data_IF_495087911326
#
_entry.id   IF_495087911326
#
_cell.length_a   1.000
_cell.length_b   1.000
_cell.length_c   1.000
_cell.angle_alpha   90.00
_cell.angle_beta   90.00
_cell.angle_gamma   90.00
#
_symmetry.space_group_name_H-M   'P 1'
#
loop_
_entity.id
_entity.type
_entity.pdbx_description
1 polymer ?
#
# COMPACT_ATOMS: atom_id res chain seq x y z
N UNK A 1 -2.85 -2.56 3.56
CA UNK A 1 -2.77 -1.42 2.62
C UNK A 1 -1.57 -1.48 1.87
N UNK A 2 -2.21 -1.47 0.46
CA UNK A 2 -1.03 -2.02 -0.75
C UNK A 2 -1.06 -0.84 -1.77
N UNK A 3 -0.02 0.12 -2.01
CA UNK A 3 0.07 0.87 -3.21
C UNK A 3 1.33 0.11 -4.38
N UNK A 4 1.03 0.23 -5.36
CA UNK A 4 2.02 -0.37 -6.58
C UNK A 4 2.73 0.82 -7.03
N UNK A 5 3.66 1.54 -6.89
CA UNK A 5 3.98 2.24 -7.53
C UNK A 5 5.57 1.93 -9.42
N UNK A 6 5.80 2.14 -10.13
CA UNK A 6 6.77 2.21 -11.04
C UNK A 6 7.83 3.30 -10.91
N UNK A 7 9.13 2.53 -10.56
CA UNK A 7 10.23 3.64 -10.59
C UNK A 7 10.82 3.75 -11.36
N UNK A 8 11.05 4.93 -12.29
CA UNK A 8 11.81 4.51 -13.51
C UNK A 8 12.99 5.90 -13.49
N UNK A 9 13.18 6.20 -12.15
CA UNK A 9 14.24 7.29 -11.96
C UNK A 9 13.80 8.23 -11.07
N UNK A 10 13.28 9.37 -11.57
CA UNK A 10 13.24 10.67 -10.85
C UNK A 10 11.92 10.76 -10.15
N UNK A 11 10.40 10.39 -11.07
CA UNK A 11 9.35 10.17 -9.93
C UNK A 11 8.48 9.34 -10.22
N UNK A 12 8.21 8.43 -8.83
CA UNK A 12 7.28 7.26 -9.07
C UNK A 12 6.05 7.06 -9.48
N UNK A 13 5.64 6.41 -10.38
CA UNK A 13 4.19 6.99 -11.06
C UNK A 13 3.66 5.47 -10.32
N UNK A 14 2.38 5.62 -10.53
CA UNK A 14 1.44 5.01 -9.41
C UNK A 14 0.48 4.27 -10.51
N UNK A 15 0.76 2.91 -9.96
CA UNK A 15 0.09 1.73 -11.25
C UNK A 15 -1.31 1.69 -10.70
N UNK A 16 -1.99 1.62 -9.83
CA UNK A 16 -3.19 1.31 -9.36
C UNK A 16 -3.51 2.55 -7.69
N UNK A 17 -4.88 2.62 -7.59
CA UNK A 17 -5.30 3.06 -6.49
C UNK A 17 -4.97 2.04 -5.02
N UNK A 18 -5.13 2.67 -3.94
CA UNK A 18 -5.09 2.01 -2.50
C UNK A 18 -6.05 0.96 -2.31
N UNK A 19 -5.47 -0.24 -2.32
CA UNK A 19 -6.68 -1.14 -1.56
C UNK A 19 -6.12 -2.01 -0.34
N UNK A 20 -6.92 -2.80 0.18
CA UNK A 20 -6.41 -3.37 1.21
C UNK A 20 -6.90 -4.88 0.67
N UNK A 21 -5.63 -5.73 0.35
CA UNK A 21 -5.73 -6.86 -0.07
C UNK A 21 -4.83 -7.87 1.12
N UNK A 22 -5.19 -9.39 0.94
CA UNK A 22 -4.65 -10.07 1.50
C UNK A 22 -3.04 -10.37 1.10
N UNK A 23 -2.34 -11.00 1.69
CA UNK A 23 -0.46 -10.95 1.48
C UNK A 23 -1.03 -12.00 0.05
N UNK A 24 -1.99 -13.09 0.10
CA UNK A 24 -1.82 -14.61 -0.40
C UNK A 24 -2.42 -13.69 -2.13
N UNK A 25 -3.53 -12.92 -1.94
CA UNK A 25 -4.22 -12.48 -3.34
C UNK A 25 -2.88 -11.42 -3.98
N UNK A 26 -2.00 -10.76 -3.02
CA UNK A 26 -0.99 -9.86 -3.74
C UNK A 26 0.06 -10.62 -4.05
N UNK A 27 0.37 -11.73 -3.24
CA UNK A 27 1.45 -12.69 -4.22
C UNK A 27 1.07 -13.22 -5.67
N UNK A 28 -0.38 -13.71 -5.71
CA UNK A 28 -1.38 -14.19 -6.53
C UNK A 28 -1.12 -12.90 -8.14
N UNK A 29 -1.52 -11.88 -7.80
CA UNK A 29 -1.06 -10.54 -8.43
C UNK A 29 0.05 -10.33 -8.83
N UNK A 30 1.30 -10.47 -8.21
CA UNK A 30 2.71 -10.12 -8.39
C UNK A 30 3.46 -10.82 -9.52
N UNK A 31 2.83 -12.35 -9.76
CA UNK A 31 3.90 -13.49 -10.71
C UNK A 31 2.95 -13.11 -11.25
N UNK A 32 2.62 -11.87 -11.93
CA UNK A 32 2.56 -11.65 -13.51
C UNK A 32 3.95 -11.06 -13.87
N UNK A 33 4.36 -10.13 -13.03
CA UNK A 33 5.49 -9.62 -13.06
C UNK A 33 6.68 -9.62 -13.04
N UNK A 34 8.00 -9.95 -14.07
CA UNK A 34 8.98 -10.44 -14.24
C UNK A 34 10.17 -9.16 -13.57
N UNK A 35 9.78 -7.95 -13.59
CA UNK A 35 10.41 -6.96 -13.05
C UNK A 35 10.88 -7.22 -11.56
N UNK A 36 11.89 -6.43 -11.16
CA UNK A 36 12.28 -6.03 -9.37
C UNK A 36 11.81 -5.73 -8.85
N UNK A 37 10.64 -6.71 -7.40
CA UNK A 37 9.76 -5.92 -6.69
C UNK A 37 10.27 -5.66 -6.11
N UNK A 38 10.36 -4.13 -4.93
CA UNK A 38 10.95 -3.85 -3.58
C UNK A 38 9.90 -3.77 -2.71
N UNK A 39 9.48 -4.28 -1.69
CA UNK A 39 8.93 -3.94 -0.75
C UNK A 39 9.09 -3.05 0.27
N UNK A 40 8.41 -2.49 0.60
CA UNK A 40 8.69 -1.34 1.86
C UNK A 40 7.40 -1.30 2.72
N UNK A 41 7.67 -0.39 3.55
CA UNK A 41 6.28 -0.17 4.88
C UNK A 41 6.49 -0.77 5.29
N UNK A 42 5.63 -0.50 6.73
CA UNK A 42 5.86 -1.32 7.82
C UNK A 42 5.43 -2.95 7.91
N UNK A 43 4.49 -3.56 6.74
CA UNK A 43 4.49 -4.32 6.60
C UNK A 43 5.32 -5.50 5.31
N UNK A 44 6.65 -4.67 5.13
CA UNK A 44 6.97 -5.21 3.98
C UNK A 44 7.65 -6.62 4.69
N UNK A 45 8.09 -6.55 5.63
CA UNK A 45 8.78 -7.67 6.37
C UNK A 45 7.78 -8.99 6.23
N UNK A 46 6.78 -8.84 6.65
CA UNK A 46 5.84 -9.65 6.50
C UNK A 46 5.65 -10.22 5.40
N UNK A 47 4.93 -9.50 4.39
CA UNK A 47 4.68 -9.99 2.72
C UNK A 47 5.94 -10.82 2.31
N UNK A 48 7.29 -9.69 2.33
CA UNK A 48 8.61 -10.55 2.20
C UNK A 48 8.18 -11.61 2.44
N UNK A 49 8.33 -12.27 3.71
CA UNK A 49 8.60 -13.46 4.14
C UNK A 49 7.56 -15.09 3.66
N UNK A 50 6.25 -13.91 3.42
CA UNK A 50 5.48 -15.24 2.84
C UNK A 50 5.33 -14.97 1.68
N UNK A 51 6.18 -14.43 0.49
CA UNK A 51 6.34 -14.34 -0.86
C UNK A 51 7.77 -14.65 -1.57
N UNK A 52 8.65 -14.78 -0.91
CA UNK A 52 9.79 -15.03 -0.94
C UNK A 52 10.63 -16.16 -1.44
N UNK A 53 10.04 -17.46 -1.20
CA UNK A 53 9.86 -18.49 -1.95
C UNK A 53 8.98 -18.97 -2.79
N UNK A 54 8.02 -17.90 -3.56
CA UNK A 54 7.01 -18.30 -4.50
C UNK A 54 7.37 -16.93 -5.76
N UNK A 55 8.25 -16.23 -4.91
CA UNK A 55 8.52 -14.77 -5.89
C UNK A 55 9.86 -14.53 -5.92
N UNK A 56 11.08 -14.97 -7.12
CA UNK A 56 12.43 -14.76 -6.72
C UNK A 56 13.03 -13.40 -7.14
N UNK A 57 12.15 -12.37 -7.50
CA UNK A 57 12.01 -11.23 -8.50
C UNK A 57 11.89 -10.16 -7.03
N UNK A 58 11.57 -10.47 -6.10
CA UNK A 58 11.16 -9.56 -4.73
C UNK A 58 12.19 -9.34 -3.85
N UNK A 59 12.50 -8.45 -3.38
CA UNK A 59 13.38 -8.07 -2.13
C UNK A 59 13.02 -6.97 -1.78
N UNK A 60 13.63 -7.25 -0.12
CA UNK A 60 13.20 -6.10 0.87
C UNK A 60 14.16 -4.84 0.92
N UNK A 61 13.45 -3.67 0.71
CA UNK A 61 14.07 -2.25 0.67
C UNK A 61 14.96 -2.42 2.20
N UNK A 62 16.64 -1.97 1.86
CA UNK A 62 17.17 -1.45 3.21
C UNK A 62 16.39 -1.10 4.13
N UNK A 63 16.74 -1.10 5.66
CA UNK A 63 15.81 -0.92 6.75
C UNK A 63 16.22 0.90 6.75
N UNK A 64 16.88 1.46 5.99
CA UNK A 64 17.55 2.88 6.55
C UNK A 64 16.10 3.45 5.30
N UNK A 65 15.28 3.09 4.37
CA UNK A 65 14.82 3.23 3.82
C UNK A 65 13.06 2.88 3.46
N UNK A 66 12.79 1.62 4.54
CA UNK A 66 11.63 0.36 4.33
C UNK A 66 10.62 1.27 4.64
N UNK A 67 10.81 2.47 6.02
CA UNK A 67 9.81 2.65 6.86
C UNK A 67 9.20 4.24 6.64
N UNK A 68 8.07 4.81 6.74
CA UNK A 68 7.88 6.02 6.42
C UNK A 68 8.49 6.89 7.30
N UNK A 69 8.70 8.25 6.46
CA UNK A 69 9.51 9.44 6.60
C UNK A 69 8.62 10.83 6.97
N UNK A 70 8.69 11.64 7.52
CA UNK A 70 8.20 12.75 7.48
C UNK A 70 8.73 13.74 6.22
N UNK A 71 9.97 13.36 6.43
CA UNK A 71 10.48 13.83 4.77
C UNK A 71 10.36 13.77 3.60
N UNK A 72 9.99 12.26 3.39
CA UNK A 72 9.80 11.78 1.81
C UNK A 72 7.73 12.12 1.87
N UNK A 73 7.22 12.57 3.02
CA UNK A 73 5.86 12.71 2.62
C UNK A 73 6.22 13.98 2.55
N UNK A 74 6.85 15.12 2.84
CA UNK A 74 6.69 16.73 2.37
C UNK A 74 7.64 16.92 1.22
N UNK A 75 8.51 15.85 0.59
CA UNK A 75 8.84 16.14 -0.53
C UNK A 75 7.55 15.80 -2.00
N UNK A 76 6.98 14.85 -1.49
CA UNK A 76 5.21 14.67 -2.06
C UNK A 76 4.55 16.03 -1.93
N UNK A 77 4.22 16.21 -1.07
CA UNK A 77 3.71 17.24 -0.53
C UNK A 77 3.90 18.49 -1.27
N UNK A 78 5.33 18.69 -1.53
CA UNK A 78 5.48 19.62 -2.37
C UNK A 78 5.33 19.77 -3.72
N UNK A 79 5.69 18.79 -3.87
CA UNK A 79 5.39 18.14 -6.03
C UNK A 79 3.94 18.84 -6.04
N UNK A 80 3.02 17.99 -5.34
CA UNK A 80 1.61 17.91 -5.35
C UNK A 80 0.92 19.59 -4.94
N UNK A 81 1.43 20.17 -4.39
CA UNK A 81 1.32 21.91 -4.16
C UNK A 81 1.89 22.52 -5.32
N UNK A 82 2.71 22.08 -6.14
CA UNK A 82 3.64 23.02 -7.41
C UNK A 82 2.33 22.25 -8.48
N UNK A 83 1.85 21.29 -8.69
CA UNK A 83 1.37 20.80 -9.28
C UNK A 83 0.07 21.59 -9.11
N UNK A 84 -0.84 21.91 -8.26
CA UNK A 84 -2.08 22.21 -7.85
C UNK A 84 -3.02 21.51 -7.46
N UNK A 85 -2.32 20.33 -6.94
CA UNK A 85 -3.27 19.61 -6.08
C UNK A 85 -2.95 19.77 -5.11
N UNK A 86 -3.95 20.36 -4.48
CA UNK A 86 -4.25 20.79 -3.22
C UNK A 86 -5.55 20.71 -2.50
N UNK A 87 -6.06 20.23 -1.28
CA UNK A 87 -7.13 20.11 -1.06
C UNK A 87 -7.55 21.51 0.36
N UNK A 88 -8.93 22.21 0.38
CA UNK A 88 -8.96 22.96 2.02
C UNK A 88 -9.15 21.98 2.98
N UNK A 89 -9.22 22.42 3.93
CA UNK A 89 -9.36 22.06 5.31
C UNK A 89 -10.28 21.10 5.35
N UNK A 90 -11.37 21.84 4.73
CA UNK A 90 -12.49 21.22 5.10
C UNK A 90 -12.87 19.67 3.91
N UNK A 91 -12.20 19.52 2.83
CA UNK A 91 -12.09 18.46 1.62
C UNK A 91 -11.23 17.26 1.90
N UNK A 92 -10.06 17.72 3.09
CA UNK A 92 -9.16 16.65 3.82
C UNK A 92 -9.68 15.97 4.63
N UNK A 93 -10.09 14.32 3.90
CA UNK A 93 -10.59 13.56 4.57
C UNK A 93 -9.69 12.34 4.83
N UNK A 94 -9.61 11.60 5.83
CA UNK A 94 -8.86 10.04 5.83
C UNK A 94 -9.32 9.29 4.77
N UNK A 95 -8.64 8.49 4.07
CA UNK A 95 -9.03 7.55 3.14
C UNK A 95 -9.26 6.34 3.85
N UNK A 96 -10.49 5.77 4.50
CA UNK A 96 -10.28 4.38 5.28
C UNK A 96 -10.39 3.06 4.19
N UNK A 97 -9.51 2.78 3.97
CA UNK A 97 -9.87 1.11 2.75
C UNK A 97 -10.07 0.15 3.78
N UNK A 98 -10.14 -0.15 5.24
CA UNK A 98 -11.42 -0.51 5.40
C UNK A 98 -12.20 -0.03 6.71
N UNK A 99 -13.30 -1.07 6.73
CA UNK A 99 -14.17 -0.87 7.72
C UNK A 99 -13.78 -0.38 8.92
N UNK A 100 -14.53 0.11 9.99
CA UNK A 100 -14.31 -0.04 11.53
C UNK A 100 -14.43 -1.35 11.90
N UNK A 101 -13.56 -2.02 13.02
CA UNK A 101 -13.57 -3.17 13.52
C UNK A 101 -14.72 -3.62 13.91
N UNK A 102 -15.91 -3.01 14.93
CA UNK A 102 -16.87 -2.55 14.82
C UNK A 102 -17.75 -2.76 14.00
N UNK A 103 -17.83 -2.22 12.88
CA UNK A 103 -18.53 -2.90 11.92
C UNK A 103 -18.28 -3.81 11.03
N UNK A 104 -16.99 -4.52 11.26
CA UNK A 104 -16.84 -5.60 10.32
C UNK A 104 -17.54 -6.85 11.73
N UNK A 105 -17.26 -6.47 12.85
CA UNK A 105 -17.76 -7.51 13.94
C UNK A 105 -19.46 -7.61 13.79
N UNK A 106 -19.77 -6.31 13.47
CA UNK A 106 -21.60 -6.15 13.39
C UNK A 106 -21.83 -6.89 11.81
N UNK A 107 -21.57 -6.82 10.67
CA UNK A 107 -21.64 -7.52 9.86
C UNK A 107 -21.39 -8.79 9.97
N UNK A 108 -20.69 -9.26 10.30
CA UNK A 108 -20.18 -10.87 10.95
C UNK A 108 -21.72 -11.27 11.65
N UNK A 109 -21.82 -10.70 12.81
CA UNK A 109 -22.71 -11.51 13.90
C UNK A 109 -24.39 -11.04 13.20
N UNK A 110 -24.08 -10.24 11.79
CA UNK A 110 -25.94 -10.19 11.33
C UNK A 110 -25.86 -10.88 9.89
N UNK A 111 -24.29 -12.63 9.39
CA UNK A 111 -24.38 -12.87 8.87
C UNK A 111 -24.85 -14.02 9.14
N UNK A 112 -24.00 -14.36 10.83
CA UNK A 112 -24.37 -15.62 11.35
C UNK A 112 -25.76 -15.60 11.85
N UNK A 113 -27.01 -14.43 12.27
CA UNK A 113 -28.16 -14.56 12.42
C UNK A 113 -29.03 -15.16 11.33
N UNK A 114 -28.42 -15.06 9.92
CA UNK A 114 -29.06 -15.14 8.69
C UNK A 114 -28.97 -16.77 7.85
N UNK A 115 -28.15 -17.39 9.05
CA UNK A 115 -28.00 -19.38 8.72
C UNK A 115 -28.74 -19.69 9.71
#
# INVERSE_FOLDING_TARGET
VYKRQKCDGVKPERLCKDRALSVAELSEELKSYDERIILVGDGAELCYNAMKELLPNVQLAPISIRFQRASSTAEIAVQKFNDGEVLSAAELMPMYLRLPQAERELKKKMEEKKC
#
